data_IF_076745700651
#
_entry.id   IF_076745700651
#
_cell.length_a   1.000
_cell.length_b   1.000
_cell.length_c   1.000
_cell.angle_alpha   90.00
_cell.angle_beta   90.00
_cell.angle_gamma   90.00
#
_symmetry.space_group_name_H-M   'P 1'
#
loop_
_entity.id
_entity.type
_entity.pdbx_description
1 polymer ?
#
# COMPACT_ATOMS: atom_id res chain seq x y z
N UNK A 1 2.14 -11.04 62.82
CA UNK A 1 1.64 -11.72 62.06
C UNK A 1 0.60 -11.91 61.33
N UNK A 2 0.07 -11.78 59.90
CA UNK A 2 0.59 -11.09 59.23
C UNK A 2 -0.28 -10.52 58.27
N UNK A 3 -0.45 -9.35 57.62
CA UNK A 3 -1.33 -8.94 56.38
C UNK A 3 -1.37 -9.93 54.96
N UNK A 4 -2.49 -10.31 55.10
CA UNK A 4 -2.84 -10.65 53.53
C UNK A 4 -3.22 -9.52 52.31
N UNK A 5 -2.11 -9.89 51.92
CA UNK A 5 -1.93 -8.86 50.87
C UNK A 5 -2.67 -9.29 49.21
N UNK A 6 -3.18 -8.71 49.02
CA UNK A 6 -4.67 -8.51 48.32
C UNK A 6 -3.96 -8.90 46.65
N UNK A 7 -3.51 -10.23 45.99
CA UNK A 7 -3.11 -10.04 45.08
C UNK A 7 -3.66 -9.24 43.53
N UNK A 8 -3.83 -7.78 43.41
CA UNK A 8 -4.56 -7.48 42.18
C UNK A 8 -3.75 -7.93 41.30
N UNK A 9 -4.09 -8.72 40.12
CA UNK A 9 -4.35 -9.51 39.18
C UNK A 9 -4.65 -8.58 38.04
N UNK A 10 -3.51 -7.48 37.92
CA UNK A 10 -3.57 -6.49 37.12
C UNK A 10 -3.44 -7.08 35.87
N UNK A 11 -4.87 -7.48 35.22
CA UNK A 11 -5.25 -7.64 33.76
C UNK A 11 -4.92 -6.57 32.63
N UNK A 12 -3.66 -6.12 32.46
CA UNK A 12 -3.29 -4.96 31.84
C UNK A 12 -3.28 -5.47 30.01
N UNK A 13 -4.90 -5.46 29.68
CA UNK A 13 -5.63 -5.38 28.80
C UNK A 13 -4.98 -4.54 27.61
N UNK A 14 -4.10 -4.40 27.28
CA UNK A 14 -3.10 -3.37 26.25
C UNK A 14 -4.01 -3.90 24.80
N UNK A 15 -4.82 -3.01 24.96
CA UNK A 15 -5.50 -2.74 23.32
C UNK A 15 -4.30 -2.21 22.35
N UNK A 16 -3.63 -3.63 21.73
CA UNK A 16 -2.50 -3.64 21.35
C UNK A 16 -3.20 -3.55 19.56
N UNK A 17 -3.52 -2.62 19.08
CA UNK A 17 -4.27 -2.04 18.25
C UNK A 17 -3.48 -3.11 17.22
N UNK A 18 -3.60 -3.80 16.18
CA UNK A 18 -2.96 -4.76 15.22
C UNK A 18 -2.22 -3.39 14.29
N UNK A 19 -0.88 -4.16 14.58
CA UNK A 19 0.17 -3.74 13.51
C UNK A 19 -0.50 -3.49 11.74
N UNK A 20 -0.05 -2.21 11.92
CA UNK A 20 -0.40 -2.03 10.12
C UNK A 20 -0.01 -2.83 9.28
N UNK A 21 -0.79 -3.33 8.20
CA UNK A 21 0.07 -4.30 7.27
C UNK A 21 0.30 -3.71 5.79
N UNK A 22 1.44 -3.66 5.32
CA UNK A 22 1.95 -2.80 4.17
C UNK A 22 0.91 -3.85 3.30
N UNK A 23 1.15 -3.38 2.18
CA UNK A 23 0.44 -3.98 0.70
C UNK A 23 1.42 -4.61 -0.44
N UNK A 24 2.72 -3.92 0.26
CA UNK A 24 3.91 -4.40 -0.65
C UNK A 24 5.22 -3.88 0.02
N UNK A 25 6.39 -4.33 0.23
CA UNK A 25 7.42 -4.42 0.29
C UNK A 25 8.53 -3.70 -0.96
N UNK A 26 9.23 -2.69 -0.28
CA UNK A 26 10.21 -2.57 -1.72
C UNK A 26 11.63 -3.46 -1.85
N UNK A 27 11.67 -4.22 -2.64
CA UNK A 27 12.86 -5.38 -2.74
C UNK A 27 14.37 -4.23 -3.29
N UNK A 28 15.07 -4.55 -1.63
CA UNK A 28 16.32 -3.65 -1.59
C UNK A 28 17.59 -4.80 -2.45
N UNK A 29 17.32 -3.70 -3.45
CA UNK A 29 18.31 -3.98 -4.88
C UNK A 29 19.70 -3.46 -3.68
N UNK A 30 20.66 -4.20 -4.05
CA UNK A 30 21.74 -3.58 -4.11
C UNK A 30 22.37 -2.84 -5.17
N UNK A 31 23.28 -1.88 -4.41
CA UNK A 31 23.58 -0.40 -5.62
C UNK A 31 24.27 -1.08 -6.71
N UNK A 32 23.61 -1.40 -7.44
CA UNK A 32 24.23 -1.59 -9.16
C UNK A 32 24.32 -0.30 -9.86
N UNK A 33 25.20 0.52 -9.95
CA UNK A 33 25.48 1.45 -10.70
C UNK A 33 24.95 1.27 -11.70
N UNK A 34 24.29 1.61 -12.77
CA UNK A 34 24.03 1.94 -14.38
C UNK A 34 23.60 0.65 -15.07
N UNK A 35 22.47 1.38 -15.27
CA UNK A 35 21.74 1.39 -16.61
C UNK A 35 20.86 2.60 -16.84
N UNK A 36 20.97 3.19 -17.69
CA UNK A 36 20.03 4.56 -17.82
C UNK A 36 19.31 3.93 -19.22
N UNK A 37 17.53 3.33 -18.36
CA UNK A 37 16.88 2.86 -19.12
C UNK A 37 16.36 4.94 -19.16
N UNK A 38 16.10 4.60 -20.52
CA UNK A 38 15.12 6.08 -20.79
C UNK A 38 14.07 5.59 -20.00
N UNK A 39 14.10 6.64 -19.37
CA UNK A 39 13.10 6.84 -18.09
C UNK A 39 12.28 7.69 -18.76
N UNK A 40 11.07 7.86 -18.64
CA UNK A 40 9.76 8.95 -18.91
C UNK A 40 10.30 10.55 -18.38
N UNK A 41 10.36 11.20 -19.10
CA UNK A 41 10.56 12.43 -18.60
C UNK A 41 9.69 13.17 -17.17
N UNK A 42 8.69 12.78 -17.33
CA UNK A 42 7.73 12.73 -15.80
C UNK A 42 7.82 11.79 -14.77
N UNK A 43 8.73 10.49 -15.05
CA UNK A 43 8.85 9.89 -14.18
C UNK A 43 10.16 10.48 -13.27
N UNK A 44 9.66 10.57 -11.82
CA UNK A 44 11.07 11.49 -11.11
C UNK A 44 11.95 9.89 -10.07
N UNK A 45 11.51 8.98 -9.95
CA UNK A 45 11.78 7.92 -9.44
C UNK A 45 10.95 6.66 -9.62
N UNK A 46 11.68 5.70 -9.19
CA UNK A 46 10.88 4.29 -9.90
C UNK A 46 11.84 3.06 -8.49
N UNK A 47 10.79 2.05 -8.44
CA UNK A 47 11.70 0.96 -8.02
C UNK A 47 10.84 -0.47 -7.27
N UNK A 48 11.43 -1.17 -7.20
CA UNK A 48 10.85 -2.75 -7.55
C UNK A 48 9.87 -2.86 -5.93
N UNK A 49 8.79 -3.33 -6.04
CA UNK A 49 7.98 -4.12 -5.06
C UNK A 49 7.30 -5.15 -5.02
N UNK A 50 7.26 -6.14 -4.07
CA UNK A 50 6.60 -7.11 -4.32
C UNK A 50 5.45 -6.85 -3.28
N UNK A 51 3.91 -7.83 -3.94
CA UNK A 51 2.98 -7.83 -2.74
C UNK A 51 2.63 -8.75 -1.66
N UNK A 52 1.96 -8.19 -0.53
CA UNK A 52 1.67 -9.25 0.27
C UNK A 52 0.36 -9.96 -0.24
N UNK A 53 0.45 -11.12 -0.70
CA UNK A 53 -0.34 -12.03 -1.70
C UNK A 53 -1.56 -11.87 -0.63
N UNK A 54 -1.44 -12.54 0.52
CA UNK A 54 -2.52 -12.80 1.74
C UNK A 54 -3.47 -11.62 1.70
N UNK A 55 -2.37 -10.55 1.55
CA UNK A 55 -3.22 -9.10 2.25
C UNK A 55 -4.00 -8.50 0.82
N UNK A 56 -3.48 -8.69 -0.47
CA UNK A 56 -4.33 -8.83 -1.48
C UNK A 56 -5.61 -8.98 -1.51
N UNK A 57 -5.50 -10.52 -0.93
CA UNK A 57 -6.97 -11.77 -0.68
C UNK A 57 -7.66 -11.04 0.00
N UNK A 58 -7.76 -10.11 1.05
CA UNK A 58 -8.22 -9.34 1.90
C UNK A 58 -8.94 -8.04 1.17
N UNK A 59 -7.98 -7.64 0.91
CA UNK A 59 -8.13 -6.63 -0.44
C UNK A 59 -9.41 -6.77 -1.40
N UNK A 60 -9.52 -7.87 -1.31
CA UNK A 60 -10.44 -8.23 -3.04
C UNK A 60 -11.78 -8.39 -2.78
N UNK A 61 -11.72 -9.25 -1.25
CA UNK A 61 -12.75 -9.39 -0.95
C UNK A 61 -13.86 -8.47 -0.54
N UNK A 62 -14.92 -7.71 -0.77
CA UNK A 62 -15.71 -7.37 -0.57
C UNK A 62 -16.40 -7.07 0.37
N UNK A 63 -16.27 -8.56 0.85
CA UNK A 63 -17.37 -8.91 2.66
C UNK A 63 -15.85 -9.23 3.15
N UNK A 64 -14.95 -8.62 3.59
CA UNK A 64 -14.17 -8.73 4.52
C UNK A 64 -14.07 -7.56 5.43
N UNK A 65 -14.96 -7.37 5.78
CA UNK A 65 -14.86 -5.66 6.56
C UNK A 65 -15.54 -6.27 8.00
N UNK A 66 -14.64 -5.28 8.94
CA UNK A 66 -13.88 -4.57 8.70
C UNK A 66 -12.48 -5.12 8.56
N UNK A 67 -11.27 -4.50 7.45
CA UNK A 67 -10.19 -4.38 7.08
C UNK A 67 -9.13 -4.11 8.26
N UNK A 68 -7.94 -4.65 8.52
CA UNK A 68 -6.99 -4.21 9.26
C UNK A 68 -7.04 -3.18 8.81
N UNK A 69 -5.58 -2.53 9.46
CA UNK A 69 -5.15 -1.11 9.38
C UNK A 69 -4.03 -1.34 8.25
N UNK A 70 -4.48 -1.18 6.90
CA UNK A 70 -3.64 -1.27 5.56
C UNK A 70 -3.02 0.08 5.73
N UNK A 71 -1.94 -0.54 5.04
CA UNK A 71 -0.37 0.91 4.66
C UNK A 71 -0.32 0.45 3.32
N UNK A 72 0.48 1.83 2.59
CA UNK A 72 1.44 1.61 1.30
C UNK A 72 2.61 2.05 1.68
N UNK A 73 3.97 1.80 1.30
CA UNK A 73 5.14 2.70 1.30
C UNK A 73 5.17 3.16 0.29
N UNK A 74 5.53 4.28 0.14
CA UNK A 74 6.26 5.39 -0.85
C UNK A 74 7.46 5.35 -0.66
N UNK A 75 8.20 6.95 -1.39
CA UNK A 75 9.54 6.78 -1.35
C UNK A 75 10.27 7.53 -0.69
N UNK A 76 9.83 8.12 0.35
CA UNK A 76 10.12 8.90 1.54
C UNK A 76 10.28 7.83 2.63
N UNK A 77 10.01 6.30 2.48
CA UNK A 77 10.22 5.57 3.99
C UNK A 77 9.23 5.92 4.35
N UNK A 78 7.51 6.40 4.59
CA UNK A 78 6.80 6.92 5.00
C UNK A 78 6.15 5.93 4.45
N UNK A 79 4.84 5.47 5.60
CA UNK A 79 3.82 4.45 5.08
C UNK A 79 2.55 4.99 5.38
N UNK A 80 1.73 5.20 4.28
CA UNK A 80 0.53 5.60 4.22
C UNK A 80 -1.10 4.91 4.53
N UNK A 81 -1.44 5.61 5.44
CA UNK A 81 -2.61 4.25 6.38
C UNK A 81 -3.92 4.97 5.17
N UNK A 82 -4.51 3.75 4.71
CA UNK A 82 -5.36 3.94 3.30
C UNK A 82 -6.92 3.81 3.97
N UNK A 83 -7.55 4.43 3.81
CA UNK A 83 -9.23 4.67 4.40
C UNK A 83 -9.54 4.24 2.95
N UNK A 84 -10.48 2.86 3.00
CA UNK A 84 -11.06 1.84 1.79
C UNK A 84 -12.49 2.25 1.61
N UNK A 85 -13.27 3.21 0.60
CA UNK A 85 -14.17 3.39 0.85
C UNK A 85 -15.10 2.44 -0.32
N UNK A 86 -14.68 2.08 -0.96
CA UNK A 86 -15.16 0.71 -1.94
C UNK A 86 -13.94 0.10 -2.05
N UNK A 87 -14.87 -1.27 -2.20
CA UNK A 87 -14.38 -2.11 -3.02
C UNK A 87 -15.24 -3.37 -3.79
N UNK A 88 -14.89 -3.24 -5.05
CA UNK A 88 -15.70 -3.40 -6.03
C UNK A 88 -15.28 -4.61 -6.77
N UNK A 89 -16.17 -6.17 -6.45
CA UNK A 89 -15.41 -7.60 -6.73
C UNK A 89 -16.43 -7.77 -8.00
N UNK A 90 -15.47 -7.89 -9.39
CA UNK A 90 -16.32 -8.15 -10.81
C UNK A 90 -15.91 -9.62 -10.44
N UNK A 91 -15.44 -10.45 -10.36
CA UNK A 91 -14.88 -11.87 -10.80
C UNK A 91 -13.95 -12.39 -9.43
N UNK A 92 -14.31 -13.89 -9.35
CA UNK A 92 -12.52 -14.32 -8.27
C UNK A 92 -11.71 -13.88 -8.23
N UNK A 93 -10.81 -13.27 -9.49
CA UNK A 93 -9.83 -12.66 -9.40
C UNK A 93 -9.53 -11.26 -9.81
N UNK A 94 -10.97 -10.18 -9.77
CA UNK A 94 -10.55 -9.19 -10.40
C UNK A 94 -11.70 -8.65 -9.32
N UNK A 95 -11.00 -7.22 -8.78
CA UNK A 95 -11.26 -6.34 -7.79
C UNK A 95 -10.59 -5.05 -8.54
N UNK A 96 -11.90 -3.77 -8.31
CA UNK A 96 -11.37 -2.32 -8.04
C UNK A 96 -11.57 -1.83 -6.89
N UNK A 97 -10.82 -1.65 -6.32
CA UNK A 97 -10.47 -0.67 -4.87
C UNK A 97 -10.24 0.51 -4.69
N UNK A 98 -11.19 1.29 -4.16
CA UNK A 98 -10.99 2.57 -3.92
C UNK A 98 -11.01 3.56 -2.60
N UNK A 99 -10.91 4.34 -2.49
CA UNK A 99 -10.10 4.89 -1.14
C UNK A 99 -9.56 6.39 -0.98
N UNK A 100 -9.21 6.57 0.22
CA UNK A 100 -8.61 7.96 0.30
C UNK A 100 -6.88 7.84 1.03
N UNK A 101 -6.18 8.40 1.70
CA UNK A 101 -5.34 8.66 2.40
C UNK A 101 -6.07 9.23 4.00
N UNK A 102 -5.52 8.40 5.11
CA UNK A 102 -6.14 8.84 6.48
C UNK A 102 -5.09 9.88 6.31
N UNK A 103 -5.27 11.07 7.27
CA UNK A 103 -5.04 12.14 7.60
C UNK A 103 -3.45 11.98 8.41
N UNK A 104 -2.18 12.38 8.46
CA UNK A 104 -2.84 14.32 7.90
C UNK A 104 -2.38 13.91 6.11
N UNK A 105 -2.46 12.94 5.47
CA UNK A 105 -1.91 12.51 4.07
C UNK A 105 -3.70 13.13 3.82
N UNK A 106 -3.55 13.92 2.44
CA UNK A 106 -4.47 14.26 1.55
C UNK A 106 -4.39 13.75 0.14
N UNK A 107 -5.87 13.05 -0.04
CA UNK A 107 -5.62 12.42 -1.49
C UNK A 107 -6.42 11.00 -1.88
N UNK A 108 -6.45 10.35 -2.75
CA UNK A 108 -7.28 9.59 -3.16
C UNK A 108 -6.21 8.32 -3.92
N UNK A 109 -6.81 7.10 -4.03
CA UNK A 109 -6.32 5.76 -4.57
C UNK A 109 -7.36 5.10 -5.53
N UNK A 110 -6.67 4.63 -6.69
CA UNK A 110 -7.55 3.73 -7.15
C UNK A 110 -6.77 2.32 -7.24
N UNK A 111 -6.83 0.88 -6.99
CA UNK A 111 -6.32 0.22 -7.17
C UNK A 111 -7.47 -1.11 -8.04
N UNK A 112 -6.45 -1.66 -9.00
CA UNK A 112 -6.78 -2.35 -10.24
C UNK A 112 -6.22 -4.04 -9.83
N UNK A 113 -7.14 -4.73 -9.47
CA UNK A 113 -6.48 -6.45 -8.69
C UNK A 113 -7.20 -7.42 -9.83
N UNK A 114 -6.25 -7.92 -10.49
CA UNK A 114 -6.09 -9.21 -11.00
C UNK A 114 -5.16 -10.25 -10.81
N UNK A 115 -5.61 -11.39 -10.38
CA UNK A 115 -5.26 -12.25 -9.60
C UNK A 115 -4.12 -12.09 -8.90
N UNK A 116 -2.87 -11.65 -8.65
CA UNK A 116 -1.97 -11.75 -8.11
C UNK A 116 -1.22 -10.19 -8.44
N UNK A 117 -1.45 -9.73 -9.80
CA UNK A 117 -1.55 -8.65 -10.19
C UNK A 117 -2.34 -7.44 -9.29
N UNK A 118 -1.21 -6.41 -9.36
CA UNK A 118 -1.89 -4.93 -8.73
C UNK A 118 -1.59 -4.14 -9.79
N UNK A 119 -2.37 -3.35 -10.20
CA UNK A 119 -2.22 -1.82 -10.89
C UNK A 119 -2.56 -0.69 -10.46
N UNK A 120 -2.14 0.36 -10.23
CA UNK A 120 -2.56 1.37 -8.84
C UNK A 120 -1.99 2.57 -9.42
N UNK A 121 -2.98 3.51 -8.95
CA UNK A 121 -3.08 4.81 -9.11
C UNK A 121 -3.08 5.96 -8.07
N UNK A 122 -2.25 6.45 -7.82
CA UNK A 122 -2.80 7.26 -6.39
C UNK A 122 -2.37 8.93 -6.14
N UNK A 123 -2.79 9.54 -6.42
CA UNK A 123 -2.74 11.03 -6.06
C UNK A 123 -2.43 11.29 -4.73
N UNK A 124 -1.18 11.78 -4.31
CA UNK A 124 -0.81 12.37 -2.99
C UNK A 124 -0.14 13.44 -2.97
N UNK A 125 -1.16 14.75 -2.15
CA UNK A 125 -0.45 16.38 -2.58
C UNK A 125 -0.58 16.31 -3.82
N UNK A 126 0.55 16.87 -4.56
CA UNK A 126 1.29 17.30 -6.07
C UNK A 126 1.69 16.29 -6.78
N UNK A 127 1.87 14.88 -6.18
CA UNK A 127 2.78 13.92 -6.49
C UNK A 127 1.28 12.69 -6.84
N UNK A 128 1.77 12.11 -8.19
CA UNK A 128 1.44 11.16 -8.50
C UNK A 128 2.29 9.96 -8.36
N UNK A 129 1.41 8.62 -7.99
CA UNK A 129 2.25 7.38 -7.82
C UNK A 129 1.55 6.00 -8.53
N UNK A 130 2.06 5.24 -9.57
CA UNK A 130 1.83 4.61 -10.12
C UNK A 130 2.77 3.13 -9.91
N UNK A 131 1.85 2.17 -9.55
CA UNK A 131 1.97 0.91 -9.76
C UNK A 131 1.89 0.40 -11.41
N UNK A 132 2.80 -0.42 -11.49
CA UNK A 132 3.41 -1.10 -13.31
C UNK A 132 3.96 -2.79 -13.51
N UNK A 133 3.02 -3.10 -13.21
CA UNK A 133 3.45 -4.51 -14.03
C UNK A 133 5.01 -4.72 -15.12
N UNK A 134 6.27 -5.42 -14.02
CA UNK A 134 7.19 -5.20 -15.45
C UNK A 134 7.54 -6.91 -15.46
N UNK A 135 8.74 -7.44 -15.95
CA UNK A 135 8.86 -8.62 -16.90
C UNK A 135 9.11 -9.36 -15.41
N UNK A 136 9.02 -10.32 -15.83
CA UNK A 136 8.31 -11.90 -14.67
C UNK A 136 7.63 -11.69 -13.36
N UNK A 137 7.06 -11.00 -13.92
CA UNK A 137 6.29 -10.93 -12.59
C UNK A 137 6.16 -10.06 -11.67
N UNK A 138 7.47 -9.15 -11.85
CA UNK A 138 7.46 -8.14 -10.95
C UNK A 138 6.81 -6.89 -11.16
N UNK A 139 6.80 -6.20 -9.61
CA UNK A 139 5.86 -5.25 -10.09
C UNK A 139 7.07 -3.89 -9.27
N UNK A 140 6.66 -2.45 -10.35
CA UNK A 140 7.23 -1.60 -9.97
C UNK A 140 6.22 -0.19 -9.59
N UNK A 141 6.56 0.86 -8.41
CA UNK A 141 6.03 1.98 -7.94
C UNK A 141 6.75 2.97 -8.61
N UNK A 142 6.13 3.69 -9.30
CA UNK A 142 6.44 4.90 -9.68
C UNK A 142 5.99 6.35 -9.54
N UNK A 143 7.11 7.09 -8.66
CA UNK A 143 6.63 8.64 -8.39
C UNK A 143 7.01 9.48 -9.95
N UNK A 144 5.24 9.89 -9.88
CA UNK A 144 5.04 11.27 -11.32
C UNK A 144 5.33 12.51 -11.21
N UNK A 145 5.93 13.20 -11.92
CA UNK A 145 5.53 14.97 -11.77
C UNK A 145 4.07 14.80 -12.40
N UNK A 146 2.93 15.16 -12.44
CA UNK A 146 1.63 15.19 -12.80
C UNK A 146 2.21 16.53 -14.11
N UNK A 147 2.07 17.77 -14.02
CA UNK A 147 2.76 18.62 -14.60
C UNK A 147 3.90 18.56 -15.38
N UNK A 148 4.26 17.28 -15.77
CA UNK A 148 4.88 16.83 -17.07
C UNK A 148 4.47 16.10 -17.48
N UNK A 149 3.21 15.02 -17.16
CA UNK A 149 2.63 14.44 -17.81
C UNK A 149 2.30 14.82 -19.65
N UNK A 150 2.46 13.79 -20.44
CA UNK A 150 1.85 14.86 -22.13
C UNK A 150 0.56 14.58 -21.78
N UNK A 151 -0.41 15.16 -22.63
CA UNK A 151 -1.74 15.30 -22.55
C UNK A 151 -2.48 14.03 -23.38
N UNK A 152 -3.13 13.45 -23.18
CA UNK A 152 -4.04 12.26 -23.30
C UNK A 152 -4.55 12.75 -24.71
#
# INVERSE_FOLDING_TARGET
MAMLSAVFCQIAWADERPAPKNVWQTVQTPLTTDQPVPRRPWVLRDREIVLDLPLLQILKDAGARPHPRITVELFDGTSQELDISSTISRSNDTAVIRGTFKPPSKGDFTFVVNGSLLVGTMQLGDRLYKTEHITNGRLRLLEIDPDKLPPD
#
